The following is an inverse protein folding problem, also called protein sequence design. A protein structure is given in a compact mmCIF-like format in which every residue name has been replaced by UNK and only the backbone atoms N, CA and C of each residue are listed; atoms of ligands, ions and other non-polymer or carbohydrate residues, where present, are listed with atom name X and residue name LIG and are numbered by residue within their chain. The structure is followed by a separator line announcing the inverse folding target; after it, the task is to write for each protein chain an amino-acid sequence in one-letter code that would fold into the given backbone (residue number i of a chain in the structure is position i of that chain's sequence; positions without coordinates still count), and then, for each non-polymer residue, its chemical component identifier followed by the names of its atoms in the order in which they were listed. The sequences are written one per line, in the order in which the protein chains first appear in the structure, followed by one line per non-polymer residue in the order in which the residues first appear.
data_IF_137991564459
#
_entry.id   IF_137991564459
#
_cell.length_a   1.000
_cell.length_b   1.000
_cell.length_c   1.000
_cell.angle_alpha   90.00
_cell.angle_beta   90.00
_cell.angle_gamma   90.00
#
_symmetry.space_group_name_H-M   'P 1'
#
loop_
_entity.id
_entity.type
_entity.pdbx_description
1 polymer ?
#
# COMPACT_ATOMS: atom_id res chain seq x y z
N UNK A 1 3.74 19.37 0.15
CA UNK A 1 2.98 18.15 -0.61
C UNK A 1 3.53 16.84 -0.18
N UNK A 2 3.10 16.35 0.43
CA UNK A 2 3.69 14.97 1.13
C UNK A 2 3.57 14.03 0.47
N UNK A 3 5.14 13.78 0.34
CA UNK A 3 5.45 12.79 -0.62
C UNK A 3 5.24 11.23 -0.09
N UNK A 4 4.56 10.54 -0.48
CA UNK A 4 3.89 9.21 -0.58
C UNK A 4 4.64 8.33 -0.24
N UNK A 5 4.14 7.32 0.79
CA UNK A 5 4.65 6.22 1.55
C UNK A 5 5.76 5.62 0.30
N UNK A 6 7.00 5.06 0.75
CA UNK A 6 7.39 3.84 -0.27
C UNK A 6 6.82 2.74 0.17
N UNK A 7 7.23 1.72 -0.99
CA UNK A 7 6.40 -0.18 -0.73
C UNK A 7 7.00 -0.02 0.61
N UNK A 8 8.10 -0.36 1.19
CA UNK A 8 8.75 -0.92 2.73
C UNK A 8 8.38 -0.06 3.55
N UNK A 9 8.10 1.13 3.27
CA UNK A 9 7.55 1.83 5.01
C UNK A 9 5.96 1.92 5.12
N UNK A 10 5.44 1.38 3.81
CA UNK A 10 3.77 0.90 3.68
C UNK A 10 3.86 -0.62 4.73
N UNK A 11 5.00 -1.36 4.02
CA UNK A 11 4.79 -2.81 4.52
C UNK A 11 5.05 -2.86 6.15
N UNK A 12 6.20 -1.60 6.56
CA UNK A 12 6.45 -1.89 7.81
C UNK A 12 5.22 -1.24 9.02
N UNK A 13 4.51 -0.21 8.54
CA UNK A 13 3.31 0.18 8.86
C UNK A 13 2.25 -0.81 9.31
N UNK A 14 2.43 -1.93 8.16
CA UNK A 14 1.09 -2.64 8.59
C UNK A 14 1.85 -4.32 8.78
N UNK A 15 2.95 -3.97 9.40
CA UNK A 15 3.42 -5.54 9.50
C UNK A 15 3.84 -6.66 9.19
N UNK A 16 3.95 -6.24 7.82
CA UNK A 16 3.80 -7.03 6.49
C UNK A 16 5.43 -7.22 5.66
N UNK A 17 5.82 -8.09 5.28
CA UNK A 17 7.06 -7.96 4.27
C UNK A 17 6.52 -7.51 2.72
N UNK A 18 7.76 -6.88 2.49
CA UNK A 18 6.98 -5.70 0.99
C UNK A 18 6.97 -6.61 0.05
N UNK A 19 7.78 -7.82 -0.04
CA UNK A 19 7.45 -8.92 -1.00
C UNK A 19 5.67 -9.17 -1.31
N UNK A 20 5.21 -9.39 -0.29
CA UNK A 20 3.55 -9.60 0.29
C UNK A 20 2.82 -8.32 -1.07
N UNK A 21 3.41 -7.31 -0.84
CA UNK A 21 3.20 -6.11 -1.27
C UNK A 21 3.07 -6.29 -2.59
N UNK A 22 4.20 -6.53 -3.08
CA UNK A 22 4.82 -6.91 -4.49
C UNK A 22 4.39 -7.51 -5.37
N UNK A 23 3.88 -8.67 -4.89
CA UNK A 23 2.90 -10.20 -5.31
C UNK A 23 1.53 -9.85 -5.13
N UNK A 24 0.75 -9.06 -3.89
CA UNK A 24 -0.68 -8.80 -4.48
C UNK A 24 -0.41 -6.95 -5.45
N UNK A 25 0.05 -6.93 -5.76
CA UNK A 25 0.34 -5.72 -6.67
C UNK A 25 0.15 -6.42 -8.01
N UNK A 26 1.41 -7.66 -7.92
CA UNK A 26 1.03 -7.99 -9.37
C UNK A 26 -0.24 -9.18 -9.79
N UNK A 27 -0.80 -10.04 -8.86
CA UNK A 27 -1.69 -10.56 -8.75
C UNK A 27 -3.21 -9.96 -9.39
N UNK A 28 -3.02 -8.30 -8.27
CA UNK A 28 -4.84 -7.69 -8.08
C UNK A 28 -4.37 -6.73 -9.07
N UNK A 29 -3.12 -6.08 -9.51
CA UNK A 29 -2.98 -4.97 -9.79
C UNK A 29 -3.40 -3.63 -9.51
N UNK A 30 -4.16 -3.98 -7.90
CA UNK A 30 -4.19 -2.88 -7.10
C UNK A 30 -4.07 -3.38 -5.56
N UNK A 31 -4.04 -3.20 -4.63
CA UNK A 31 -3.69 -3.24 -2.84
C UNK A 31 -5.04 -2.36 -2.40
N UNK A 32 -5.89 -3.97 -2.20
CA UNK A 32 -7.41 -3.27 -1.19
C UNK A 32 -7.84 -2.02 -2.20
N UNK A 33 -7.76 -1.79 -3.31
CA UNK A 33 -8.47 -0.51 -4.06
C UNK A 33 -7.20 0.32 -3.96
N UNK A 34 -6.14 0.55 -3.24
CA UNK A 34 -5.21 1.32 -3.39
C UNK A 34 -4.31 1.36 -4.63
N UNK A 35 -3.72 2.51 -5.53
CA UNK A 35 -3.19 2.23 -6.44
C UNK A 35 -1.74 3.05 -6.52
N UNK A 36 -0.55 2.61 -6.33
CA UNK A 36 0.55 3.28 -6.30
C UNK A 36 0.76 3.91 -7.29
N UNK A 37 1.24 5.67 -7.43
CA UNK A 37 1.52 6.24 -8.16
C UNK A 37 3.29 6.21 -8.59
N UNK A 38 3.00 5.74 -9.75
CA UNK A 38 4.39 5.80 -10.48
C UNK A 38 5.49 6.56 -10.60
N UNK A 39 6.10 7.13 -9.89
CA UNK A 39 7.32 8.25 -10.05
C UNK A 39 8.06 7.92 -10.96
N UNK A 40 8.63 9.32 -11.49
CA UNK A 40 9.75 9.53 -12.60
C UNK A 40 11.21 8.66 -12.50
N UNK A 41 11.44 8.38 -10.95
CA UNK A 41 12.97 7.79 -10.41
C UNK A 41 12.65 6.46 -10.03
N UNK A 42 11.56 5.52 -10.48
CA UNK A 42 10.70 4.24 -11.24
C UNK A 42 10.57 3.56 -9.94
N UNK A 43 9.95 4.59 -8.63
CA UNK A 43 9.49 4.20 -7.36
C UNK A 43 8.22 4.62 -7.32
N UNK A 44 7.64 3.45 -6.58
CA UNK A 44 6.03 3.31 -6.37
C UNK A 44 5.99 4.30 -5.15
N UNK A 45 5.32 5.34 -5.16
CA UNK A 45 4.87 6.06 -3.68
C UNK A 45 3.42 5.89 -3.62
N UNK A 46 2.74 5.34 -2.73
CA UNK A 46 1.74 5.07 -2.13
C UNK A 46 1.05 6.39 -1.35
N UNK A 47 0.10 6.73 -1.56
CA UNK A 47 -0.68 7.77 -0.16
C UNK A 47 -0.50 7.40 1.02
N UNK A 48 -0.05 8.31 1.53
CA UNK A 48 -0.34 7.97 3.11
C UNK A 48 -1.56 7.87 3.58
N UNK A 49 -2.73 8.15 3.27
CA UNK A 49 -3.95 7.42 3.52
C UNK A 49 -4.21 6.01 2.99
N UNK A 50 -3.56 4.92 2.42
CA UNK A 50 -3.31 3.80 2.16
C UNK A 50 -3.40 2.53 3.70
N UNK A 51 -2.62 3.00 4.47
CA UNK A 51 -2.76 2.19 5.63
C UNK A 51 -4.07 2.33 6.11
N UNK A 52 -4.48 3.88 6.23
CA UNK A 52 -5.54 3.77 7.27
C UNK A 52 -6.57 3.23 6.54
N UNK A 53 -6.81 3.38 4.90
CA UNK A 53 -7.68 2.09 4.09
C UNK A 53 -7.76 1.09 4.42
N UNK A 54 -6.54 0.35 4.30
CA UNK A 54 -6.26 -1.29 4.45
C UNK A 54 -6.95 -1.62 5.91
N UNK A 55 -6.48 -0.56 6.60
CA UNK A 55 -6.76 -0.76 8.40
C UNK A 55 -8.67 -0.47 8.57
N UNK A 56 -8.51 0.41 8.24
CA UNK A 56 -10.17 0.47 7.89
C UNK A 56 -11.06 -0.67 7.21
N UNK A 57 -10.54 -1.35 5.92
CA UNK A 57 -11.24 -2.42 5.52
C UNK A 57 -10.77 -3.78 6.09
N UNK A 58 -10.10 -4.14 6.75
CA UNK A 58 -9.47 -5.41 7.39
C UNK A 58 -10.29 -5.11 8.75
N UNK A 59 -10.43 -4.22 9.96
CA UNK A 59 -11.58 -3.95 10.43
C UNK A 59 -13.36 -4.11 10.00
N UNK A 60 -13.68 -3.86 9.23
CA UNK A 60 -15.10 -4.18 8.26
C UNK A 60 -15.59 -5.89 8.26
N UNK A 61 -14.41 -6.33 8.14
CA UNK A 61 -14.71 -7.89 7.97
C UNK A 61 -14.74 -8.44 9.43
N UNK A 62 -14.73 -7.75 10.27
CA UNK A 62 -14.45 -8.16 11.92
C UNK A 62 -15.89 -8.24 12.52
N UNK A 63 -16.90 -7.39 11.67
CA UNK A 63 -18.22 -6.69 12.91
C UNK A 63 -19.46 -7.44 12.20
#
# INVERSE_FOLDING_TARGET
MEIGLSTNRLAQCLGLQPDTLRVALCRNGSYYGVKPLKLPNGRLAWPNDTVERILALNSASAQ
#
